data_IF_078177688265
#
_entry.id   IF_078177688265
#
_cell.length_a   1.000
_cell.length_b   1.000
_cell.length_c   1.000
_cell.angle_alpha   90.00
_cell.angle_beta   90.00
_cell.angle_gamma   90.00
#
_symmetry.space_group_name_H-M   'P 1'
#
loop_
_entity.id
_entity.type
_entity.pdbx_description
1 polymer ?
#
# COMPACT_ATOMS: atom_id res chain seq x y z
N UNK A 1 -27.01 -4.18 -6.09
CA UNK A 1 -27.18 -4.41 -4.57
C UNK A 1 -27.18 -2.82 -4.30
N UNK A 2 -28.13 -2.83 -3.37
CA UNK A 2 -28.07 -1.24 -2.64
C UNK A 2 -26.98 -1.29 -1.28
N UNK A 3 -26.48 -0.40 -0.73
CA UNK A 3 -26.25 -0.23 0.65
C UNK A 3 -25.30 0.89 0.61
N UNK A 4 -25.12 1.49 1.64
CA UNK A 4 -24.08 2.57 1.57
C UNK A 4 -24.00 2.47 3.61
N UNK A 5 -22.31 2.71 3.81
CA UNK A 5 -22.06 3.64 4.89
C UNK A 5 -20.97 4.42 5.04
N UNK A 6 -20.20 4.49 6.40
CA UNK A 6 -19.14 5.87 6.39
C UNK A 6 -18.31 4.81 7.58
N UNK A 7 -17.20 4.98 6.75
CA UNK A 7 -15.99 4.69 8.14
C UNK A 7 -15.20 6.05 9.06
N UNK A 8 -15.42 6.02 10.31
CA UNK A 8 -14.41 6.72 11.04
C UNK A 8 -13.28 5.97 11.46
N UNK A 9 -12.35 6.76 12.02
CA UNK A 9 -11.12 6.18 13.06
C UNK A 9 -11.43 6.50 14.68
N UNK A 10 -10.96 6.19 15.30
CA UNK A 10 -10.35 7.03 16.61
C UNK A 10 -10.12 8.12 15.92
N UNK A 11 -9.16 8.36 15.98
CA UNK A 11 -8.35 9.65 15.73
C UNK A 11 -8.85 10.40 14.96
N UNK A 12 -10.06 10.10 14.47
CA UNK A 12 -10.62 11.09 13.95
C UNK A 12 -10.52 11.78 12.28
N UNK A 13 -9.42 11.30 12.00
CA UNK A 13 -8.90 11.61 10.80
C UNK A 13 -9.96 10.96 9.55
N UNK A 14 -10.09 9.76 9.25
CA UNK A 14 -11.28 9.87 9.13
C UNK A 14 -12.15 9.55 9.59
N UNK A 15 -13.13 10.42 9.28
CA UNK A 15 -14.78 11.44 9.53
C UNK A 15 -15.56 11.18 8.60
N UNK A 16 -16.35 10.02 8.97
CA UNK A 16 -17.80 9.99 8.35
C UNK A 16 -17.69 9.42 6.99
N UNK A 17 -16.06 8.90 6.26
CA UNK A 17 -15.73 8.46 4.93
C UNK A 17 -16.80 7.34 3.89
N UNK A 18 -17.02 7.97 3.42
CA UNK A 18 -18.49 7.45 2.16
C UNK A 18 -17.39 6.06 1.87
N UNK A 19 -18.58 4.94 2.22
CA UNK A 19 -17.95 4.05 0.99
C UNK A 19 -19.63 2.96 1.34
N UNK A 20 -19.42 2.81 -0.73
CA UNK A 20 -20.61 1.92 -0.62
C UNK A 20 -20.57 0.71 -1.47
N UNK A 21 -21.35 -0.16 -2.00
CA UNK A 21 -20.87 -0.90 -2.95
C UNK A 21 -20.65 -0.37 -4.63
N UNK A 22 -21.26 0.47 -4.85
CA UNK A 22 -21.07 1.76 -6.32
C UNK A 22 -19.81 1.91 -6.01
N UNK A 23 -19.14 2.76 -4.87
CA UNK A 23 -17.51 3.17 -5.02
C UNK A 23 -17.00 2.01 -5.32
N UNK A 24 -16.72 0.47 -5.21
CA UNK A 24 -16.49 -0.51 -4.46
C UNK A 24 -16.47 -1.11 -6.43
N UNK A 25 -17.11 -1.10 -7.11
CA UNK A 25 -17.61 -2.12 -7.99
C UNK A 25 -18.45 -1.67 -9.48
N UNK A 26 -19.16 -0.05 -9.48
CA UNK A 26 -19.43 0.20 -10.81
C UNK A 26 -18.82 1.67 -10.20
N UNK A 27 -18.24 2.80 -9.62
CA UNK A 27 -17.93 3.78 -9.57
C UNK A 27 -16.33 3.68 -10.90
N UNK A 28 -16.67 4.49 -12.03
CA UNK A 28 -15.56 4.32 -13.05
C UNK A 28 -14.33 5.05 -12.77
N UNK A 29 -14.84 6.63 -12.00
CA UNK A 29 -14.09 7.43 -11.71
C UNK A 29 -13.16 7.20 -10.21
N UNK A 30 -13.34 6.18 -9.24
CA UNK A 30 -13.53 5.94 -8.29
C UNK A 30 -13.75 6.96 -7.29
N UNK A 31 -14.23 8.27 -7.86
CA UNK A 31 -14.91 8.94 -6.62
C UNK A 31 -16.11 9.10 -5.85
N UNK A 32 -16.58 8.05 -6.38
CA UNK A 32 -18.05 8.18 -4.95
C UNK A 32 -18.13 6.95 -4.03
N UNK A 33 -16.82 7.46 -3.42
CA UNK A 33 -15.98 6.95 -1.83
C UNK A 33 -15.27 6.03 -1.59
N UNK A 34 -14.59 5.71 -0.72
CA UNK A 34 -13.63 4.80 -0.68
C UNK A 34 -14.17 3.09 -0.65
N UNK A 35 -13.04 2.53 -0.65
CA UNK A 35 -13.60 1.07 -0.92
C UNK A 35 -12.53 0.23 0.32
N UNK A 36 -12.59 -0.90 0.99
CA UNK A 36 -11.57 -1.65 1.75
C UNK A 36 -11.00 -2.11 1.19
N UNK A 37 -10.41 -2.32 -0.35
CA UNK A 37 -8.91 -2.44 -0.87
C UNK A 37 -7.96 -1.04 -1.44
N UNK A 38 -8.80 -0.51 -1.44
CA UNK A 38 -8.10 1.18 -1.17
C UNK A 38 -7.48 1.51 0.16
N UNK A 39 -8.49 1.46 1.30
CA UNK A 39 -7.78 1.41 2.10
C UNK A 39 -6.67 0.04 2.81
N UNK A 40 -6.64 -0.75 2.09
CA UNK A 40 -5.95 -1.57 2.55
C UNK A 40 -4.57 -1.50 1.68
N UNK A 41 -4.64 -0.94 0.30
CA UNK A 41 -4.09 -0.50 -0.53
C UNK A 41 -3.23 0.80 0.19
N UNK A 42 -3.36 1.60 0.78
CA UNK A 42 -2.88 3.17 1.66
C UNK A 42 -2.00 2.36 2.94
N UNK A 43 -2.96 1.85 3.75
CA UNK A 43 -2.34 1.25 4.76
C UNK A 43 -0.88 0.62 4.67
N UNK A 44 -0.71 -0.41 3.73
CA UNK A 44 0.06 -1.24 2.93
C UNK A 44 1.08 -0.05 2.35
N UNK A 45 1.09 0.77 1.53
CA UNK A 45 1.92 1.93 1.06
C UNK A 45 2.73 2.82 2.12
N UNK A 46 1.76 2.89 3.62
CA UNK A 46 2.38 3.69 4.31
C UNK A 46 3.45 2.72 4.89
N UNK A 47 2.94 1.92 5.35
CA UNK A 47 3.50 0.82 6.91
C UNK A 47 5.33 0.62 5.60
N UNK A 48 4.98 -0.42 4.50
CA UNK A 48 6.30 -0.52 3.32
C UNK A 48 7.32 1.10 3.48
N UNK A 49 6.40 2.45 3.29
CA UNK A 49 7.48 3.34 3.11
C UNK A 49 8.07 4.05 4.52
N UNK A 50 7.27 3.66 5.39
CA UNK A 50 8.29 3.59 6.78
C UNK A 50 9.12 2.36 7.03
N UNK A 51 9.28 1.89 6.67
CA UNK A 51 9.66 0.72 6.92
C UNK A 51 10.85 0.68 5.98
N UNK A 52 10.33 1.02 5.04
CA UNK A 52 12.18 0.99 4.07
C UNK A 52 12.63 2.55 4.49
N UNK A 53 12.15 3.93 4.76
CA UNK A 53 12.93 5.04 5.66
C UNK A 53 13.54 4.54 7.04
N UNK A 54 12.64 3.59 7.61
CA UNK A 54 13.80 2.86 8.97
C UNK A 54 14.96 2.36 8.66
N UNK A 55 14.65 1.61 7.74
CA UNK A 55 15.91 0.35 7.25
C UNK A 55 17.23 1.05 6.54
N UNK A 56 16.68 2.66 5.74
CA UNK A 56 17.89 3.26 5.25
C UNK A 56 18.23 3.96 6.50
N UNK A 57 17.92 4.39 7.39
CA UNK A 57 18.66 5.23 8.50
C UNK A 57 19.22 4.52 9.39
N UNK A 58 19.10 3.16 9.37
CA UNK A 58 19.83 2.08 9.98
C UNK A 58 21.24 1.64 9.26
N UNK A 59 21.08 2.16 8.28
CA UNK A 59 22.53 1.62 7.34
C UNK A 59 23.03 3.17 6.94
N UNK A 60 23.16 4.46 7.46
CA UNK A 60 23.62 5.92 7.33
C UNK A 60 22.93 6.69 6.34
N UNK A 61 21.97 5.77 5.71
CA UNK A 61 21.05 7.06 4.47
C UNK A 61 19.88 7.51 4.80
N UNK A 62 19.77 8.59 4.54
CA UNK A 62 18.71 9.32 4.71
C UNK A 62 18.02 10.01 3.16
N UNK A 63 16.36 9.03 2.79
CA UNK A 63 16.20 9.88 2.06
C UNK A 63 15.99 11.14 1.67
N UNK A 64 15.76 11.67 0.48
CA UNK A 64 15.16 13.45 0.73
C UNK A 64 13.25 13.21 0.33
N UNK A 65 13.54 12.02 -0.50
CA UNK A 65 11.98 11.56 -0.44
C UNK A 65 11.54 9.93 -0.99
N UNK A 66 10.79 9.45 -0.45
CA UNK A 66 10.41 8.23 -0.92
C UNK A 66 8.51 8.15 -1.47
N UNK A 67 8.30 7.15 -2.19
CA UNK A 67 7.13 7.68 -2.97
C UNK A 67 6.84 6.22 -3.14
N UNK A 68 5.69 6.00 -2.89
CA UNK A 68 4.77 4.36 -2.81
C UNK A 68 3.30 4.39 -3.37
N UNK A 69 3.38 3.32 -4.60
CA UNK A 69 2.16 3.38 -5.26
C UNK A 69 1.79 2.07 -4.46
N UNK A 70 0.62 1.56 -4.02
CA UNK A 70 -0.15 0.37 -3.47
C UNK A 70 -0.77 -0.31 -4.05
N UNK A 71 -1.04 -1.72 -5.27
CA UNK A 71 -1.69 -1.60 -6.20
C UNK A 71 -2.29 -3.10 -5.68
N UNK A 72 -3.51 -3.17 -5.11
CA UNK A 72 -4.37 -4.60 -4.52
C UNK A 72 -5.15 -4.96 -5.89
N UNK A 73 -4.92 -6.32 -6.10
CA UNK A 73 -5.56 -7.11 -7.48
C UNK A 73 -6.49 -8.06 -6.63
N UNK A 74 -7.84 -8.05 -7.53
CA UNK A 74 -8.81 -8.68 -7.18
C UNK A 74 -9.18 -9.95 -8.31
N UNK A 75 -9.97 -11.15 -7.74
CA UNK A 75 -10.09 -12.16 -8.69
C UNK A 75 -11.55 -12.69 -7.73
N UNK A 76 -12.30 -12.54 -8.54
CA UNK A 76 -13.77 -13.64 -8.30
C UNK A 76 -13.65 -15.41 -8.58
N UNK A 77 -13.50 -15.90 -7.45
CA UNK A 77 -13.47 -17.62 -7.80
C UNK A 77 -14.90 -18.26 -7.34
N UNK A 78 -14.68 -19.47 -7.36
CA UNK A 78 -16.26 -20.22 -7.05
C UNK A 78 -16.40 -19.69 -5.49
N UNK A 79 -15.63 -19.20 -4.94
CA UNK A 79 -15.98 -19.11 -3.36
C UNK A 79 -15.91 -17.53 -3.28
N UNK A 80 -16.50 -16.73 -4.34
CA UNK A 80 -16.42 -15.69 -4.11
C UNK A 80 -15.19 -14.70 -4.79
N UNK A 81 -15.47 -13.41 -4.48
CA UNK A 81 -14.25 -12.18 -4.29
C UNK A 81 -12.94 -12.67 -3.18
N UNK A 82 -11.64 -12.39 -4.51
CA UNK A 82 -10.33 -13.03 -3.26
C UNK A 82 -9.42 -11.27 -3.50
N UNK A 83 -8.80 -11.02 -2.51
CA UNK A 83 -7.74 -10.41 -2.97
C UNK A 83 -6.43 -11.56 -3.52
N UNK A 84 -6.01 -11.35 -4.88
CA UNK A 84 -5.10 -12.10 -5.18
C UNK A 84 -3.52 -11.63 -5.18
N UNK A 85 -3.07 -10.61 -4.73
CA UNK A 85 -1.81 -9.79 -4.51
C UNK A 85 -2.14 -8.59 -4.09
N UNK A 86 -0.91 -8.39 -3.94
CA UNK A 86 -0.69 -6.87 -3.66
C UNK A 86 0.54 -6.23 -4.65
N UNK A 87 1.13 -5.23 -5.84
CA UNK A 87 2.19 -5.13 -6.14
C UNK A 87 2.10 -3.57 -5.34
N UNK A 88 3.86 -3.26 -5.02
CA UNK A 88 4.30 -2.01 -4.31
C UNK A 88 5.08 -1.69 -5.56
N UNK A 89 4.93 -0.73 -5.78
CA UNK A 89 6.26 0.56 -6.29
C UNK A 89 6.82 1.44 -5.40
N UNK A 90 8.23 1.70 -5.51
CA UNK A 90 8.87 2.68 -4.67
C UNK A 90 9.50 3.20 -5.62
N UNK A 91 9.38 4.62 -5.58
CA UNK A 91 10.36 5.63 -5.65
C UNK A 91 11.24 6.08 -4.99
N UNK A 92 12.37 6.37 -5.09
CA UNK A 92 13.59 7.03 -4.36
C UNK A 92 14.54 7.61 -4.87
N UNK A 93 14.55 9.19 -3.91
CA UNK A 93 15.56 9.66 -3.86
C UNK A 93 16.11 9.96 -2.65
N UNK A 94 17.54 8.98 -2.56
CA UNK A 94 18.66 9.01 -1.33
C UNK A 94 19.55 9.49 -1.94
N UNK A 95 20.44 10.23 -1.64
CA UNK A 95 21.47 10.63 -1.68
C UNK A 95 22.75 9.40 -1.23
N UNK A 96 23.58 9.29 -1.69
CA UNK A 96 24.83 8.48 -1.62
C UNK A 96 24.40 7.07 -1.48
N UNK A 97 23.21 6.43 -2.04
CA UNK A 97 23.09 5.13 -2.00
C UNK A 97 23.10 4.46 -3.91
N UNK A 98 23.77 3.38 -3.92
CA UNK A 98 23.62 2.60 -4.97
C UNK A 98 22.82 1.91 -4.94
N UNK A 99 22.16 1.21 -6.34
CA UNK A 99 20.56 0.94 -6.81
C UNK A 99 20.83 -0.19 -5.83
N UNK A 100 22.14 -1.48 -6.10
CA UNK A 100 21.95 -2.71 -5.24
C UNK A 100 21.42 -2.33 -4.01
N UNK A 101 22.02 -1.96 -3.01
CA UNK A 101 21.92 -1.74 -1.64
C UNK A 101 20.26 -0.75 -1.31
N UNK A 102 19.76 0.03 -2.17
CA UNK A 102 18.70 0.34 -2.01
C UNK A 102 17.81 -0.97 -2.71
N UNK A 103 17.69 -1.44 -3.34
CA UNK A 103 16.98 -2.95 -3.68
C UNK A 103 17.13 -3.54 -2.64
N UNK A 104 18.13 -3.76 -2.14
CA UNK A 104 18.29 -4.74 -0.99
C UNK A 104 17.68 -4.34 0.21
N UNK A 105 17.48 -2.77 0.80
CA UNK A 105 16.74 -2.48 1.77
C UNK A 105 15.15 -2.19 1.41
N UNK A 106 14.90 -1.92 0.24
CA UNK A 106 13.72 -2.27 -0.06
C UNK A 106 12.87 -3.47 0.11
N UNK A 107 13.30 -4.75 -0.28
CA UNK A 107 12.92 -5.67 0.19
C UNK A 107 13.32 -6.26 1.28
N UNK A 108 14.16 -5.99 2.34
CA UNK A 108 14.01 -6.46 2.98
C UNK A 108 12.97 -5.88 3.85
N UNK A 109 12.55 -4.27 3.61
CA UNK A 109 11.66 -3.78 4.35
C UNK A 109 10.30 -4.23 3.96
N UNK A 110 9.88 -4.62 2.17
CA UNK A 110 8.68 -5.51 1.73
C UNK A 110 8.50 -6.76 2.63
N UNK A 111 9.33 -7.72 3.20
CA UNK A 111 9.33 -8.39 3.62
C UNK A 111 8.86 -8.06 5.12
N UNK A 112 9.83 -7.34 6.48
CA UNK A 112 9.55 -6.95 7.34
C UNK A 112 8.28 -6.16 7.91
N UNK A 113 7.61 -5.52 6.61
CA UNK A 113 6.80 -4.51 7.19
C UNK A 113 5.39 -5.23 8.08
N UNK A 114 5.08 -4.87 9.02
CA UNK A 114 3.93 -5.55 9.54
C UNK A 114 2.74 -5.56 8.89
N UNK A 115 2.31 -5.05 7.59
CA UNK A 115 0.87 -4.76 7.00
C UNK A 115 1.55 -6.33 6.40
N UNK A 116 2.74 -6.43 5.38
CA UNK A 116 3.05 -7.49 4.60
C UNK A 116 3.40 -8.39 5.48
N UNK A 117 3.51 -8.41 6.61
CA UNK A 117 3.77 -9.76 7.43
C UNK A 117 2.19 -10.45 8.21
N UNK A 118 1.21 -9.50 8.15
CA UNK A 118 -0.35 -9.74 8.21
C UNK A 118 -1.08 -10.37 7.11
N UNK A 119 -0.42 -10.04 5.89
CA UNK A 119 -1.13 -10.84 4.77
C UNK A 119 -0.45 -12.05 4.33
N UNK A 120 -1.64 -13.05 3.75
CA UNK A 120 -1.50 -14.36 3.43
C UNK A 120 -1.05 -14.14 1.55
N UNK A 121 -0.92 -13.19 1.20
CA UNK A 121 -1.06 -13.24 -0.50
C UNK A 121 0.25 -12.57 -1.33
N UNK A 122 0.74 -12.86 -2.29
CA UNK A 122 1.80 -12.56 -3.12
C UNK A 122 2.07 -11.10 -2.68
N UNK A 123 3.03 -10.85 -2.87
CA UNK A 123 3.59 -9.26 -2.46
C UNK A 123 4.36 -9.26 -3.82
N UNK A 124 4.47 -7.91 -4.19
CA UNK A 124 5.41 -7.85 -5.43
C UNK A 124 6.03 -6.80 -5.57
N UNK A 125 7.82 -6.45 -6.30
CA UNK A 125 7.90 -4.69 -5.30
C UNK A 125 9.00 -4.49 -6.85
N UNK A 126 8.76 -3.05 -7.47
CA UNK A 126 9.30 -2.81 -8.11
C UNK A 126 9.72 -1.46 -7.09
N UNK A 127 11.19 -1.29 -7.24
CA UNK A 127 11.98 -0.11 -6.65
C UNK A 127 12.98 0.39 -7.56
N UNK A 128 12.99 1.76 -7.70
CA UNK A 128 13.65 2.49 -7.99
C UNK A 128 14.22 3.75 -7.70
N UNK A 129 15.55 4.04 -7.97
CA UNK A 129 15.98 5.60 -7.60
C UNK A 129 15.58 6.55 -8.65
N UNK A 130 15.28 7.40 -8.18
CA UNK A 130 14.45 8.73 -9.09
C UNK A 130 15.78 9.00 -9.78
#
# INVERSE_FOLDING_TARGET
MEGSGALSTQSGVLADQAYSFNARFVSEDGRAGTNPEELLAASHAGCFTMATSFALNKNGFTADELRTTATVAMAKGDAGWSVTGIHLELIGRVPAIDAAKFQELAAGAKAGCPISRALAVPITLDAKLA
#
